data_IF_115047576653
#
_entry.id   IF_115047576653
#
_cell.length_a   1.000
_cell.length_b   1.000
_cell.length_c   1.000
_cell.angle_alpha   90.00
_cell.angle_beta   90.00
_cell.angle_gamma   90.00
#
_symmetry.space_group_name_H-M   'P 1'
#
loop_
_entity.id
_entity.type
_entity.pdbx_description
1 polymer ?
#
# COMPACT_ATOMS: atom_id res chain seq x y z
N UNK A 1 -11.40 -1.22 7.47
CA UNK A 1 -9.70 -1.10 7.68
C UNK A 1 -9.06 -2.17 7.74
N UNK A 2 -8.18 -2.32 6.25
CA UNK A 2 -7.83 -3.74 6.22
C UNK A 2 -6.61 -3.58 6.77
N UNK A 3 -6.35 -4.88 7.79
CA UNK A 3 -5.20 -4.94 8.56
C UNK A 3 -3.86 -5.14 7.81
N UNK A 4 -2.61 -5.16 7.85
CA UNK A 4 -1.85 -5.50 6.83
C UNK A 4 -1.09 -6.88 7.70
N UNK A 5 -1.11 -8.00 6.72
CA UNK A 5 -0.92 -9.18 6.89
C UNK A 5 0.21 -9.49 7.92
N UNK A 6 0.58 -10.47 8.75
CA UNK A 6 1.91 -10.59 9.67
C UNK A 6 2.91 -10.44 8.84
N UNK A 7 3.02 -11.53 7.43
CA UNK A 7 4.30 -11.99 7.23
C UNK A 7 4.62 -10.92 6.10
N UNK A 8 3.74 -9.87 5.49
CA UNK A 8 4.21 -8.56 5.21
C UNK A 8 4.96 -7.30 6.03
N UNK A 9 5.01 -7.41 7.40
CA UNK A 9 5.50 -7.06 8.30
C UNK A 9 7.51 -6.72 8.06
N UNK A 10 7.37 -5.69 7.71
CA UNK A 10 9.10 -5.39 7.60
C UNK A 10 9.52 -5.61 5.99
N UNK A 11 8.32 -5.74 4.83
CA UNK A 11 8.88 -5.76 3.93
C UNK A 11 7.94 -5.20 2.83
N UNK A 12 6.93 -4.36 3.40
CA UNK A 12 6.44 -3.28 2.37
C UNK A 12 7.27 -2.04 2.72
N UNK A 13 6.93 -1.19 1.76
CA UNK A 13 7.68 0.29 1.75
C UNK A 13 6.95 1.42 1.29
N UNK A 14 6.09 2.32 2.23
CA UNK A 14 5.32 3.20 1.81
C UNK A 14 6.47 4.21 1.13
N UNK A 15 5.82 4.64 -0.07
CA UNK A 15 6.47 5.82 -0.75
C UNK A 15 5.60 6.87 -1.15
N UNK A 16 5.74 8.46 -1.23
CA UNK A 16 4.97 9.14 -1.40
C UNK A 16 4.36 9.41 -2.54
N UNK A 17 5.15 8.72 -3.52
CA UNK A 17 4.68 8.82 -4.89
C UNK A 17 3.84 8.13 -5.52
N UNK A 18 3.61 6.59 -4.67
CA UNK A 18 2.49 5.67 -4.76
C UNK A 18 1.22 5.28 -3.78
N UNK A 19 0.26 5.29 -4.08
CA UNK A 19 -0.85 5.13 -3.65
C UNK A 19 -0.87 3.90 -2.55
N UNK A 20 -0.49 2.72 -2.75
CA UNK A 20 -0.10 1.54 -2.44
C UNK A 20 1.47 1.02 -1.55
N UNK A 21 1.82 0.73 -1.10
CA UNK A 21 2.98 0.23 -0.26
C UNK A 21 3.11 -0.95 -1.54
N UNK A 22 4.84 -0.89 -1.68
CA UNK A 22 5.28 -1.64 -2.29
C UNK A 22 6.21 -2.54 -1.71
N UNK A 23 6.12 -3.72 -2.58
CA UNK A 23 6.75 -4.78 -1.63
C UNK A 23 8.29 -4.81 -2.16
N UNK A 24 9.02 -5.10 -0.98
CA UNK A 24 10.82 -4.98 -1.16
C UNK A 24 10.74 -6.15 -2.12
N UNK A 25 12.40 -5.88 -2.91
CA UNK A 25 12.66 -6.67 -3.59
C UNK A 25 13.31 -8.52 -3.15
N UNK A 26 13.77 -8.29 -1.95
CA UNK A 26 14.24 -9.81 -1.09
C UNK A 26 12.65 -10.45 -0.50
N UNK A 27 11.58 -9.69 -1.24
CA UNK A 27 10.37 -10.64 -0.02
C UNK A 27 10.05 -11.88 -0.59
N UNK A 28 9.96 -12.79 -0.14
CA UNK A 28 9.88 -14.51 -0.47
C UNK A 28 8.61 -14.74 -1.72
N UNK A 29 8.40 -16.14 -1.92
CA UNK A 29 7.62 -16.21 -2.58
C UNK A 29 5.95 -15.93 -2.21
N UNK A 30 5.75 -16.42 -1.37
CA UNK A 30 4.85 -16.41 -0.49
C UNK A 30 4.38 -14.86 -0.39
N UNK A 31 4.94 -14.52 0.48
CA UNK A 31 5.10 -12.86 0.58
C UNK A 31 4.54 -12.47 -0.79
N UNK A 32 4.95 -13.07 -1.49
CA UNK A 32 4.58 -11.81 -2.90
C UNK A 32 3.14 -12.27 -3.03
N UNK A 33 2.86 -13.54 -2.98
CA UNK A 33 1.23 -14.15 -3.21
C UNK A 33 0.47 -12.92 -1.76
N UNK A 34 1.02 -13.22 -1.09
CA UNK A 34 -0.26 -12.78 -0.31
C UNK A 34 -0.29 -11.17 -0.47
N UNK A 35 1.08 -10.16 -1.07
CA UNK A 35 0.97 -9.17 -1.35
C UNK A 35 0.04 -8.99 -2.55
N UNK A 36 0.06 -9.89 -3.73
CA UNK A 36 -1.37 -9.56 -4.35
C UNK A 36 -2.53 -9.44 -3.35
N UNK A 37 -3.46 -10.45 -2.96
CA UNK A 37 -4.26 -10.16 -2.16
C UNK A 37 -4.52 -9.81 -1.09
N UNK A 38 -3.90 -8.80 -0.75
CA UNK A 38 -3.71 -7.30 0.31
C UNK A 38 -4.16 -5.99 -0.88
N UNK A 39 -3.29 -6.58 -1.49
CA UNK A 39 -3.26 -4.91 -2.71
C UNK A 39 -5.02 -5.31 -3.30
N UNK A 40 -5.62 -6.47 -3.49
CA UNK A 40 -6.78 -6.36 -4.45
C UNK A 40 -7.66 -6.14 -3.33
N UNK A 41 -7.55 -6.68 -2.27
CA UNK A 41 -8.47 -6.28 -0.76
C UNK A 41 -8.21 -4.72 -1.05
N UNK A 42 -7.18 -3.72 -0.65
CA UNK A 42 -7.10 -2.30 -0.66
C UNK A 42 -7.22 -1.65 -2.18
N UNK A 43 -7.67 -2.07 -2.86
CA UNK A 43 -8.22 -1.54 -3.90
C UNK A 43 -9.97 -1.57 -3.98
N UNK A 44 -10.28 -2.59 -3.48
CA UNK A 44 -11.68 -3.00 -3.09
C UNK A 44 -12.49 -1.97 -2.16
N UNK A 45 -11.74 -2.14 -1.70
CA UNK A 45 -12.16 -1.23 -0.44
C UNK A 45 -12.33 0.50 -0.72
N UNK A 46 -11.93 0.53 -2.24
CA UNK A 46 -11.74 2.34 -2.62
C UNK A 46 -10.76 3.22 -1.59
N UNK A 47 -9.80 2.38 -0.80
CA UNK A 47 -9.23 2.56 0.42
C UNK A 47 -8.09 2.91 -0.47
N UNK A 48 -7.89 3.52 -1.65
CA UNK A 48 -6.43 4.16 -1.92
C UNK A 48 -6.04 4.73 -0.76
N UNK A 49 -5.35 4.94 0.49
CA UNK A 49 -5.02 5.17 0.83
C UNK A 49 -4.09 6.91 0.40
N UNK A 50 -5.04 7.66 0.39
CA UNK A 50 -4.90 8.84 -0.16
C UNK A 50 -3.17 9.32 0.13
N UNK A 51 -2.75 9.55 -1.04
CA UNK A 51 -1.35 10.41 -0.87
C UNK A 51 -1.59 11.58 0.30
N UNK A 52 -0.96 11.22 0.82
CA UNK A 52 -0.40 12.36 1.75
C UNK A 52 -0.49 14.22 1.71
N UNK A 53 -0.70 14.25 0.05
CA UNK A 53 -1.28 15.75 -0.12
C UNK A 53 -2.58 15.78 -0.34
N UNK A 54 -3.17 16.16 0.92
CA UNK A 54 -4.12 17.27 1.51
C UNK A 54 -3.15 18.53 1.54
N UNK A 55 -2.84 19.57 0.68
CA UNK A 55 -2.15 20.50 0.54
C UNK A 55 -1.59 20.81 -0.48
N UNK A 56 -1.72 21.56 -1.53
CA UNK A 56 -2.13 22.92 -1.77
C UNK A 56 -2.66 23.47 -3.48
N UNK A 57 -3.96 23.69 -3.82
CA UNK A 57 -4.11 24.68 -4.70
C UNK A 57 -5.39 24.92 -4.34
N UNK A 58 -5.65 25.72 -3.10
CA UNK A 58 -7.05 26.83 -3.21
C UNK A 58 -6.04 28.07 -3.47
N UNK A 59 -6.96 28.64 -4.22
CA UNK A 59 -6.86 30.25 -4.96
C UNK A 59 -5.35 30.42 -5.74
N UNK A 60 -6.36 30.56 -6.80
CA UNK A 60 -6.40 31.84 -7.66
C UNK A 60 -7.73 31.78 -8.97
#
# INVERSE_FOLDING_TARGET
MILTPKELDGVLVYVDYAPLPILKSNATNEQKIIYATYIIERLNENKIDTPFFSKNTSNN
#
